data_IF_555657847954
#
_entry.id   IF_555657847954
#
_cell.length_a   1.000
_cell.length_b   1.000
_cell.length_c   1.000
_cell.angle_alpha   90.00
_cell.angle_beta   90.00
_cell.angle_gamma   90.00
#
_symmetry.space_group_name_H-M   'P 1'
#
loop_
_entity.id
_entity.type
_entity.pdbx_description
1 polymer ?
#
# COMPACT_ATOMS: atom_id res chain seq x y z
N UNK A 1 -9.40 27.07 5.41
CA UNK A 1 -8.30 27.43 4.78
C UNK A 1 -6.92 26.72 4.89
N UNK A 2 -6.36 27.15 6.20
CA UNK A 2 -5.05 26.50 7.05
C UNK A 2 -5.04 25.24 6.89
N UNK A 3 -5.96 24.81 7.97
CA UNK A 3 -5.85 23.48 8.22
C UNK A 3 -5.78 22.86 6.87
N UNK A 4 -6.52 22.93 5.86
CA UNK A 4 -6.81 21.71 4.85
C UNK A 4 -5.22 21.83 4.02
N UNK A 5 -4.67 23.00 3.86
CA UNK A 5 -3.04 22.94 3.50
C UNK A 5 -2.31 21.89 4.26
N UNK A 6 -2.19 22.24 5.70
CA UNK A 6 -1.26 21.82 6.70
C UNK A 6 -1.17 20.33 6.23
N UNK A 7 -2.98 19.68 6.29
CA UNK A 7 -3.04 18.26 6.34
C UNK A 7 -2.80 18.13 4.90
N UNK A 8 -2.27 18.52 3.84
CA UNK A 8 -2.18 18.34 2.36
C UNK A 8 -0.18 18.25 2.50
N UNK A 9 0.58 18.84 2.87
CA UNK A 9 1.97 18.82 3.34
C UNK A 9 2.40 17.54 4.30
N UNK A 10 1.12 17.66 5.52
CA UNK A 10 1.45 16.62 6.38
C UNK A 10 1.59 14.95 5.57
N UNK A 11 0.66 14.86 4.44
CA UNK A 11 0.43 13.63 3.65
C UNK A 11 1.79 13.54 2.77
N UNK A 12 2.03 14.69 2.28
CA UNK A 12 3.70 14.49 1.27
C UNK A 12 4.80 13.99 2.19
N UNK A 13 4.75 14.77 3.74
CA UNK A 13 5.51 14.70 4.80
C UNK A 13 5.78 12.94 4.96
N UNK A 14 4.62 12.15 4.96
CA UNK A 14 4.44 10.68 5.22
C UNK A 14 4.92 10.05 4.64
N UNK A 15 4.77 9.77 3.34
CA UNK A 15 5.36 9.44 2.22
C UNK A 15 6.47 9.76 1.52
N UNK A 16 7.23 11.13 2.05
CA UNK A 16 8.95 11.22 1.32
C UNK A 16 9.52 11.29 2.79
N UNK A 17 9.14 10.76 3.56
CA UNK A 17 9.81 10.39 4.92
C UNK A 17 10.94 9.08 4.77
N UNK A 18 12.24 9.47 5.05
CA UNK A 18 13.23 7.69 5.19
C UNK A 18 13.10 7.21 6.50
N UNK A 19 11.51 6.82 7.02
CA UNK A 19 11.66 5.94 7.66
C UNK A 19 10.92 4.79 7.19
N UNK A 20 11.01 3.96 8.13
CA UNK A 20 10.66 2.43 7.36
C UNK A 20 8.88 2.35 7.94
N UNK A 21 8.19 2.04 6.77
CA UNK A 21 6.30 1.75 7.50
C UNK A 21 6.54 0.28 6.91
N UNK A 22 5.66 -0.16 7.85
CA UNK A 22 4.80 -1.31 8.00
C UNK A 22 3.31 -1.36 8.02
N UNK A 23 2.21 -1.91 7.06
CA UNK A 23 0.89 -1.87 7.37
C UNK A 23 0.48 -3.06 6.73
N UNK A 24 -0.55 -3.42 8.10
CA UNK A 24 -0.88 -4.54 8.48
C UNK A 24 -2.57 -4.64 7.77
N UNK A 25 -2.94 -5.19 6.86
CA UNK A 25 -4.73 -5.44 6.36
C UNK A 25 -4.94 -6.65 6.78
N UNK A 26 -6.32 -6.60 7.35
CA UNK A 26 -7.01 -7.90 8.01
C UNK A 26 -7.98 -7.93 7.37
N UNK A 27 -8.19 -9.11 6.36
CA UNK A 27 -9.36 -9.71 5.69
C UNK A 27 -10.60 -9.86 6.81
N UNK A 28 -11.58 -8.99 6.97
CA UNK A 28 -12.59 -9.22 7.71
C UNK A 28 -13.74 -9.58 6.49
N UNK A 29 -14.32 -9.71 5.87
CA UNK A 29 -14.94 -10.01 4.54
C UNK A 29 -14.60 -10.86 3.77
N UNK A 30 -14.37 -12.75 3.95
CA UNK A 30 -13.58 -13.35 2.93
C UNK A 30 -14.04 -13.34 1.17
N UNK A 31 -13.01 -12.74 0.76
CA UNK A 31 -12.66 -12.30 -0.98
C UNK A 31 -11.74 -13.59 -1.95
N UNK A 32 -12.40 -13.55 -2.70
CA UNK A 32 -10.71 -14.01 -3.87
C UNK A 32 -9.91 -13.00 -3.73
N UNK A 33 -8.35 -13.57 -4.25
CA UNK A 33 -7.61 -12.81 -3.70
C UNK A 33 -7.24 -11.62 -5.28
N UNK A 34 -7.74 -12.77 -6.18
CA UNK A 34 -8.31 -11.58 -7.80
C UNK A 34 -8.86 -10.46 -7.32
N UNK A 35 -10.13 -10.35 -6.72
CA UNK A 35 -10.67 -9.32 -6.40
C UNK A 35 -9.91 -8.46 -5.66
N UNK A 36 -9.14 -8.60 -4.49
CA UNK A 36 -8.12 -7.77 -3.90
C UNK A 36 -6.84 -7.04 -5.04
N UNK A 37 -6.37 -8.15 -5.61
CA UNK A 37 -5.30 -7.91 -7.06
C UNK A 37 -5.73 -6.88 -8.11
N UNK A 38 -6.95 -6.99 -8.14
CA UNK A 38 -7.44 -5.86 -9.58
C UNK A 38 -7.51 -4.36 -8.87
N UNK A 39 -7.98 -4.69 -7.88
CA UNK A 39 -7.99 -3.31 -7.31
C UNK A 39 -6.75 -2.22 -6.63
N UNK A 40 -6.33 -3.16 -6.42
CA UNK A 40 -4.92 -2.96 -6.27
C UNK A 40 -3.62 -2.51 -7.88
N UNK A 41 -4.00 -3.51 -8.54
CA UNK A 41 -3.49 -3.01 -10.07
C UNK A 41 -4.55 -1.84 -10.88
N UNK A 42 -5.56 -1.37 -10.69
CA UNK A 42 -5.93 -0.20 -11.43
C UNK A 42 -5.36 0.90 -10.79
N UNK A 43 -5.76 0.81 -9.29
CA UNK A 43 -5.05 1.84 -8.37
C UNK A 43 -3.38 2.49 -8.81
N UNK A 44 -2.47 1.57 -9.10
CA UNK A 44 -1.39 1.57 -9.19
C UNK A 44 -1.30 2.33 -10.77
N UNK A 45 -1.39 1.07 -11.45
CA UNK A 45 -1.50 1.63 -13.03
C UNK A 45 -2.17 2.93 -13.69
N UNK A 46 -3.66 3.30 -12.77
CA UNK A 46 -3.97 4.34 -12.73
C UNK A 46 -3.14 5.74 -12.54
N UNK A 47 -2.28 5.64 -12.00
CA UNK A 47 -1.11 6.43 -10.98
C UNK A 47 0.08 6.88 -11.75
N UNK A 48 0.47 4.94 -12.56
CA UNK A 48 2.27 5.24 -13.06
C UNK A 48 1.69 5.95 -14.36
N UNK A 49 0.17 5.54 -15.13
CA UNK A 49 0.26 6.00 -16.50
C UNK A 49 0.11 7.88 -16.32
N UNK A 50 -0.60 8.52 -15.60
CA UNK A 50 -0.95 9.64 -14.75
C UNK A 50 0.65 10.23 -14.33
N UNK A 51 1.61 9.84 -13.95
CA UNK A 51 2.81 9.88 -13.77
C UNK A 51 3.92 9.71 -15.08
N UNK A 52 3.35 9.21 -16.28
CA UNK A 52 3.62 8.91 -17.27
C UNK A 52 5.33 8.35 -16.93
N UNK A 53 5.16 7.03 -16.41
CA UNK A 53 5.75 6.07 -15.77
C UNK A 53 5.46 4.66 -15.89
N UNK A 54 4.55 4.23 -16.46
CA UNK A 54 3.99 3.55 -16.60
C UNK A 54 4.69 2.60 -18.19
N UNK A 55 6.26 1.77 -18.26
CA UNK A 55 6.51 1.44 -19.09
C UNK A 55 6.44 -0.84 -18.87
N UNK A 56 7.12 -1.46 -20.17
CA UNK A 56 7.26 -2.43 -19.50
C UNK A 56 7.56 -3.37 -18.63
N UNK A 57 8.73 -2.64 -17.99
CA UNK A 57 8.95 -2.96 -16.45
C UNK A 57 8.42 -2.95 -14.91
N UNK A 58 7.67 -1.80 -15.36
CA UNK A 58 6.78 -1.31 -14.24
C UNK A 58 5.55 -2.29 -14.43
N UNK A 59 5.13 -2.88 -15.84
CA UNK A 59 3.68 -3.58 -15.95
C UNK A 59 4.22 -4.94 -15.38
N UNK A 60 5.52 -5.30 -15.60
CA UNK A 60 6.18 -6.84 -15.28
C UNK A 60 6.05 -7.19 -13.64
N UNK A 61 6.07 -5.88 -13.20
CA UNK A 61 6.61 -5.79 -11.67
C UNK A 61 5.12 -5.55 -11.14
N UNK A 62 4.15 -5.15 -12.03
CA UNK A 62 2.73 -4.82 -10.95
C UNK A 62 2.23 -5.99 -11.66
N UNK A 63 2.10 -7.32 -12.40
CA UNK A 63 1.74 -8.53 -13.42
C UNK A 63 2.08 -9.11 -11.90
N UNK A 64 3.19 -9.60 -11.31
CA UNK A 64 3.75 -10.08 -10.41
C UNK A 64 2.98 -10.11 -9.08
N UNK A 65 2.98 -8.84 -8.88
CA UNK A 65 1.92 -8.58 -7.53
C UNK A 65 0.69 -9.22 -7.89
N UNK A 66 -0.51 -9.27 -8.53
CA UNK A 66 -1.19 -9.44 -9.24
C UNK A 66 -1.14 -10.92 -9.18
N UNK A 67 -0.22 -11.43 -9.62
CA UNK A 67 -0.59 -13.07 -9.69
C UNK A 67 -0.56 -13.23 -8.40
N UNK A 68 0.66 -12.97 -7.47
CA UNK A 68 0.30 -13.25 -6.07
C UNK A 68 -1.09 -13.05 -5.80
N UNK A 69 -1.52 -12.35 -5.66
CA UNK A 69 -2.70 -12.45 -5.18
C UNK A 69 -4.12 -13.09 -5.89
N UNK A 70 -3.92 -13.32 -6.94
CA UNK A 70 -4.66 -14.19 -7.46
C UNK A 70 -4.79 -15.29 -7.68
N UNK A 71 -3.77 -15.93 -7.03
CA UNK A 71 -2.87 -17.36 -6.42
C UNK A 71 -3.69 -17.52 -5.03
N UNK A 72 -4.31 -16.39 -4.31
CA UNK A 72 -4.33 -16.64 -2.99
C UNK A 72 -6.20 -16.54 -2.97
N UNK A 73 -6.73 -17.19 -1.96
CA UNK A 73 -7.86 -16.91 -1.40
C UNK A 73 -8.08 -15.99 0.18
N UNK A 74 -8.79 -15.01 0.62
CA UNK A 74 -8.69 -14.27 1.05
C UNK A 74 -9.59 -14.92 2.15
N UNK A 75 -9.35 -15.99 3.37
CA UNK A 75 -10.31 -16.11 4.15
C UNK A 75 -10.65 -15.25 5.25
N UNK A 76 -11.66 -14.90 6.22
CA UNK A 76 -11.60 -14.56 7.22
C UNK A 76 -10.34 -14.40 8.01
N UNK A 77 -9.90 -13.59 8.63
CA UNK A 77 -8.75 -13.07 9.66
C UNK A 77 -7.73 -13.57 8.91
N UNK A 78 -7.33 -14.13 8.17
CA UNK A 78 -6.13 -13.71 6.75
C UNK A 78 -5.47 -12.64 6.88
N UNK A 79 -4.34 -12.41 6.71
CA UNK A 79 -3.45 -11.20 7.11
C UNK A 79 -2.57 -10.89 5.94
N UNK A 80 -2.57 -9.69 5.24
CA UNK A 80 -2.03 -9.00 4.14
C UNK A 80 -0.55 -8.46 4.78
N UNK A 81 0.50 -8.38 5.02
CA UNK A 81 1.49 -7.33 5.65
C UNK A 81 1.85 -6.44 4.25
N UNK A 82 2.64 -5.54 4.27
CA UNK A 82 3.60 -4.53 3.49
C UNK A 82 4.64 -3.91 4.28
N UNK A 83 5.66 -4.47 3.82
CA UNK A 83 6.76 -3.80 4.60
C UNK A 83 7.50 -2.86 3.74
N UNK A 84 7.81 -1.58 4.03
CA UNK A 84 8.89 -0.80 3.43
C UNK A 84 9.68 -0.68 4.16
N UNK A 85 11.00 -0.67 3.86
CA UNK A 85 12.01 -0.44 4.54
C UNK A 85 12.40 0.89 4.17
N UNK A 86 13.28 1.23 5.38
CA UNK A 86 13.83 2.77 5.68
C UNK A 86 14.71 2.80 4.33
N UNK A 87 14.94 4.09 3.13
CA UNK A 87 15.76 3.98 2.40
C UNK A 87 15.90 2.44 1.57
N UNK A 88 15.00 2.09 1.43
CA UNK A 88 14.89 0.88 0.10
C UNK A 88 14.09 1.22 -0.86
N UNK A 89 13.92 1.25 -2.07
CA UNK A 89 13.16 1.02 -3.42
C UNK A 89 12.21 -0.09 -3.59
N UNK A 90 12.28 -0.51 -2.15
CA UNK A 90 11.80 -2.42 -2.50
C UNK A 90 10.76 -2.56 -1.09
N UNK A 91 9.50 -3.39 -1.96
CA UNK A 91 8.29 -3.31 -0.55
C UNK A 91 8.77 -5.29 -0.27
N UNK A 92 8.28 -5.45 0.97
CA UNK A 92 7.98 -6.99 0.90
C UNK A 92 6.73 -7.12 1.54
N UNK A 93 5.88 -7.84 0.51
CA UNK A 93 4.39 -8.14 0.65
C UNK A 93 4.00 -9.41 1.11
N UNK A 94 3.38 -9.56 2.61
CA UNK A 94 3.49 -10.67 3.42
C UNK A 94 1.34 -11.15 3.13
N UNK A 95 1.85 -12.53 2.65
CA UNK A 95 0.15 -13.17 3.28
C UNK A 95 0.18 -14.31 3.89
N UNK A 96 -0.79 -14.15 5.26
CA UNK A 96 -0.46 -15.04 5.74
C UNK A 96 -2.17 -15.48 5.91
N UNK A 97 -2.81 -16.98 6.22
CA UNK A 97 -3.77 -17.86 6.33
C UNK A 97 -4.08 -18.18 7.42
N UNK A 98 -5.03 -18.75 8.33
CA UNK A 98 -5.03 -19.84 9.10
C UNK A 98 -5.19 -21.18 8.32
N UNK A 99 -3.85 -22.04 8.69
CA UNK A 99 -3.57 -23.18 8.55
C UNK A 99 -2.53 -23.41 7.13
N UNK A 100 -1.74 -21.83 6.59
CA UNK A 100 -1.13 -22.20 5.83
C UNK A 100 0.58 -21.36 5.80
N UNK A 101 1.45 -21.59 5.86
CA UNK A 101 2.96 -21.34 6.01
C UNK A 101 2.71 -19.71 5.22
N UNK A 102 3.39 -18.39 6.11
CA UNK A 102 3.08 -17.13 5.23
C UNK A 102 3.62 -16.96 4.00
N UNK A 103 3.15 -16.76 3.17
CA UNK A 103 3.91 -16.69 1.81
C UNK A 103 4.42 -14.81 1.57
N UNK A 104 6.00 -14.91 0.88
CA UNK A 104 6.04 -13.72 1.08
C UNK A 104 6.77 -13.08 -0.53
N UNK A 105 6.49 -12.26 -0.77
CA UNK A 105 6.90 -11.61 -2.57
C UNK A 105 8.08 -9.95 -2.04
N UNK A 106 8.95 -10.33 -2.69
CA UNK A 106 9.62 -9.15 -2.79
C UNK A 106 9.06 -8.39 -4.37
N UNK A 107 8.96 -7.05 -4.59
CA UNK A 107 8.42 -6.12 -5.21
C UNK A 107 9.99 -4.97 -4.95
N UNK A 108 10.51 -5.18 -6.17
CA UNK A 108 11.86 -4.29 -6.35
C UNK A 108 11.82 -2.96 -7.12
N UNK A 109 10.50 -3.00 -7.86
CA UNK A 109 10.26 -1.53 -8.62
C UNK A 109 9.72 -0.55 -8.03
N UNK A 110 11.12 0.38 -7.85
CA UNK A 110 10.85 1.68 -7.36
C UNK A 110 9.81 2.21 -7.29
N UNK A 111 9.31 2.78 -8.57
CA UNK A 111 7.79 3.19 -9.35
C UNK A 111 6.45 2.11 -8.50
N UNK A 112 6.26 1.30 -8.68
CA UNK A 112 5.61 0.22 -8.14
C UNK A 112 5.38 0.31 -6.42
N UNK A 113 6.08 0.10 -6.12
CA UNK A 113 6.46 0.09 -4.62
C UNK A 113 6.00 1.43 -4.37
N UNK A 114 6.40 2.68 -4.76
CA UNK A 114 5.88 4.03 -4.27
C UNK A 114 4.03 4.50 -4.43
N UNK A 115 3.73 3.52 -5.49
CA UNK A 115 1.97 3.98 -6.15
C UNK A 115 1.35 2.65 -5.58
N UNK A 116 2.27 1.45 -4.66
CA UNK A 116 1.48 0.63 -3.39
C UNK A 116 1.48 1.93 -2.28
N UNK A 117 2.34 2.42 -1.96
CA UNK A 117 2.81 3.19 -0.87
C UNK A 117 1.46 3.93 -0.51
N UNK A 118 1.38 4.35 -1.48
CA UNK A 118 0.37 5.49 -1.93
C UNK A 118 -1.03 5.39 -1.92
N UNK A 119 -1.62 4.41 -2.60
CA UNK A 119 -2.67 3.50 -2.63
C UNK A 119 -3.05 3.35 -1.21
N UNK A 120 -2.18 3.02 -0.02
CA UNK A 120 -2.79 3.47 0.95
C UNK A 120 -2.54 4.55 2.15
N UNK A 121 -1.20 5.13 1.88
CA UNK A 121 -1.48 6.68 2.18
C UNK A 121 -1.64 7.66 1.54
N UNK A 122 -1.66 7.37 0.24
CA UNK A 122 -1.54 8.53 -0.65
C UNK A 122 -3.05 9.90 -0.36
N UNK A 123 -3.36 9.99 0.79
CA UNK A 123 -4.55 11.08 1.60
C UNK A 123 -5.96 10.44 1.10
N UNK A 124 -6.29 11.30 0.10
CA UNK A 124 -7.87 11.36 -0.26
C UNK A 124 -7.64 10.45 -1.61
N UNK A 125 -6.99 10.11 -1.99
CA UNK A 125 -7.11 9.05 -2.65
C UNK A 125 -6.46 7.04 -2.24
N UNK A 126 -6.33 7.34 -1.00
CA UNK A 126 -5.90 6.29 0.08
C UNK A 126 -7.37 5.66 -0.21
N UNK A 127 -7.01 4.34 0.07
CA UNK A 127 -8.09 3.11 0.02
C UNK A 127 -9.00 3.16 1.02
N UNK A 128 -8.49 3.67 2.30
CA UNK A 128 -9.31 3.87 3.68
C UNK A 128 -8.95 5.30 4.17
N UNK A 129 -10.04 5.96 4.18
CA UNK A 129 -10.51 7.58 4.91
C UNK A 129 -9.94 7.34 6.27
N UNK A 130 -10.75 6.18 6.77
CA UNK A 130 -10.34 6.11 8.32
C UNK A 130 -9.04 5.75 8.91
N UNK A 131 -8.55 5.39 8.47
CA UNK A 131 -7.23 4.75 8.80
C UNK A 131 -6.42 6.59 8.41
N UNK A 132 -6.37 7.30 6.96
CA UNK A 132 -6.01 8.55 6.74
C UNK A 132 -6.19 9.46 8.43
N UNK A 133 -7.50 9.50 8.55
CA UNK A 133 -7.63 10.09 9.53
C UNK A 133 -7.43 9.99 10.95
N UNK A 134 -7.36 8.87 11.38
CA UNK A 134 -6.85 7.98 12.30
C UNK A 134 -5.16 8.07 12.46
N UNK A 135 -4.47 8.10 11.32
CA UNK A 135 -2.83 8.68 11.40
C UNK A 135 -2.88 9.69 11.62
N UNK A 136 -3.45 10.89 10.52
CA UNK A 136 -3.70 12.13 10.86
C UNK A 136 -3.75 12.87 12.64
N UNK A 137 -4.41 12.43 13.10
CA UNK A 137 -4.85 12.09 14.40
C UNK A 137 -3.96 11.73 15.80
N UNK A 138 -3.41 10.99 15.32
CA UNK A 138 -2.25 10.21 16.12
C UNK A 138 -0.77 11.11 15.87
N UNK A 139 -0.38 11.40 14.63
CA UNK A 139 0.33 11.91 14.39
C UNK A 139 0.70 13.73 14.92
N UNK A 140 -0.59 14.20 14.78
CA UNK A 140 -1.00 15.51 15.24
C UNK A 140 -0.91 15.06 17.10
N UNK A 141 -1.03 14.57 18.10
CA UNK A 141 -1.07 14.43 19.31
C UNK A 141 1.09 13.97 19.56
N UNK A 142 1.55 13.14 18.36
CA UNK A 142 2.35 12.60 19.15
C UNK A 142 3.69 14.48 18.84
N UNK A 143 3.19 14.59 17.78
CA UNK A 143 3.69 16.15 17.50
C UNK A 143 3.34 17.34 18.51
N UNK A 144 2.62 16.89 19.12
CA UNK A 144 2.36 17.77 20.20
C UNK A 144 2.71 18.05 21.38
N UNK A 145 3.27 16.80 21.57
CA UNK A 145 4.61 16.35 22.81
C UNK A 145 5.61 17.11 22.91
#
# INVERSE_FOLDING_TARGET
>A
MYWQKMMTSLKHLLLATPVEKFLRVVVIKEIKGSQYGVQLESAVRDRLAADDKYEEEEELALEKVVEFFQSKYFKKDSVITYHFPANSAVAEIGFATEGKEESKLKVDNANVVEMIKKWYLGGTRGVSSTTITSLANTLSAELSK
#
